data_IF_503420690155
#
_entry.id   IF_503420690155
#
_cell.length_a   1.000
_cell.length_b   1.000
_cell.length_c   1.000
_cell.angle_alpha   90.00
_cell.angle_beta   90.00
_cell.angle_gamma   90.00
#
_symmetry.space_group_name_H-M   'P 1'
#
loop_
_entity.id
_entity.type
_entity.pdbx_description
1 polymer ?
#
# COMPACT_ATOMS: atom_id res chain seq x y z
N UNK A 1 -14.11 15.59 4.63
CA UNK A 1 -12.85 16.04 4.48
C UNK A 1 -12.08 16.20 6.26
N UNK A 2 -12.80 16.45 6.98
CA UNK A 2 -12.24 16.31 8.03
C UNK A 2 -11.59 15.09 9.27
N UNK A 3 -12.75 13.76 8.69
CA UNK A 3 -12.36 12.17 8.83
C UNK A 3 -10.46 12.23 8.09
N UNK A 4 -10.82 12.44 6.93
CA UNK A 4 -9.58 11.96 6.03
C UNK A 4 -8.13 12.58 6.37
N UNK A 5 -8.26 14.04 7.23
CA UNK A 5 -7.14 14.39 7.97
C UNK A 5 -7.08 14.18 9.56
N UNK A 6 -7.89 13.63 9.85
CA UNK A 6 -7.19 13.12 11.27
C UNK A 6 -7.17 11.68 10.85
N UNK A 7 -6.86 10.80 9.96
CA UNK A 7 -7.20 9.93 9.60
C UNK A 7 -7.60 8.35 10.03
N UNK A 8 -8.64 9.15 10.14
CA UNK A 8 -10.17 7.89 10.03
C UNK A 8 -10.18 7.80 9.19
N UNK A 9 -9.76 7.20 8.29
CA UNK A 9 -9.87 6.41 6.95
C UNK A 9 -10.92 5.67 6.44
N UNK A 10 -11.92 5.09 7.45
CA UNK A 10 -13.29 3.97 7.34
C UNK A 10 -14.04 5.12 7.42
N UNK A 11 -14.45 5.90 7.86
CA UNK A 11 -15.50 7.26 7.79
C UNK A 11 -14.82 8.06 6.85
N UNK A 12 -13.84 8.39 6.47
CA UNK A 12 -13.25 9.38 5.71
C UNK A 12 -14.18 8.45 4.41
N UNK A 13 -13.71 7.00 4.13
CA UNK A 13 -14.59 6.91 2.64
C UNK A 13 -15.65 6.63 2.81
N UNK A 14 -16.84 6.40 3.98
CA UNK A 14 -18.29 6.61 3.88
C UNK A 14 -18.49 7.67 3.36
N UNK A 15 -17.56 8.87 3.83
CA UNK A 15 -18.09 10.46 3.49
C UNK A 15 -17.91 10.44 2.09
N UNK A 16 -16.45 9.92 1.70
CA UNK A 16 -16.67 10.12 0.73
C UNK A 16 -17.22 9.68 -0.77
N UNK A 17 -17.35 8.41 -0.61
CA UNK A 17 -18.00 7.71 -1.70
C UNK A 17 -19.54 8.24 -1.14
N UNK A 18 -20.18 8.72 -0.52
CA UNK A 18 -21.62 9.25 -0.05
C UNK A 18 -22.15 10.40 -0.89
N UNK A 19 -20.64 11.56 -0.99
CA UNK A 19 -20.21 12.64 -1.53
C UNK A 19 -20.06 12.22 -3.10
N UNK A 20 -19.07 11.62 -3.58
CA UNK A 20 -19.45 11.50 -4.69
C UNK A 20 -20.58 10.85 -5.93
N UNK A 21 -21.53 9.87 -4.93
CA UNK A 21 -22.78 9.10 -5.08
C UNK A 21 -23.81 10.26 -5.56
N UNK A 22 -24.00 11.43 -4.25
CA UNK A 22 -24.51 13.01 -4.33
C UNK A 22 -24.32 13.87 -5.49
N UNK A 23 -22.86 13.52 -5.55
CA UNK A 23 -22.48 14.79 -6.29
C UNK A 23 -23.04 15.29 -7.82
N UNK A 24 -23.70 16.09 -8.23
CA UNK A 24 -24.52 16.15 -9.54
C UNK A 24 -23.17 15.86 -10.90
N UNK A 25 -23.95 15.15 -12.03
CA UNK A 25 -23.42 14.00 -12.41
C UNK A 25 -22.44 15.05 -13.49
N UNK A 26 -22.72 15.78 -13.80
CA UNK A 26 -21.55 16.87 -14.40
C UNK A 26 -20.24 17.65 -13.84
N UNK A 27 -21.02 18.03 -12.79
CA UNK A 27 -19.76 18.41 -11.51
C UNK A 27 -18.43 17.43 -11.66
N UNK A 28 -17.77 18.15 -12.89
CA UNK A 28 -16.19 17.21 -12.92
C UNK A 28 -15.37 17.55 -12.08
N UNK A 29 -14.96 18.57 -11.52
CA UNK A 29 -14.05 19.29 -10.94
C UNK A 29 -14.43 19.45 -8.84
N UNK A 30 -15.37 18.46 -8.66
CA UNK A 30 -16.02 18.36 -7.52
C UNK A 30 -15.66 16.70 -7.58
N UNK A 31 -16.26 15.92 -8.65
CA UNK A 31 -15.67 14.40 -8.38
C UNK A 31 -13.88 14.50 -8.38
N UNK A 32 -13.44 15.20 -9.11
CA UNK A 32 -12.02 15.31 -8.94
C UNK A 32 -11.34 15.26 -7.65
N UNK A 33 -11.70 16.29 -6.84
CA UNK A 33 -11.80 16.71 -5.26
C UNK A 33 -11.89 15.56 -4.78
N UNK A 34 -12.97 14.80 -5.02
CA UNK A 34 -13.55 13.80 -3.86
C UNK A 34 -12.23 12.41 -4.08
N UNK A 35 -12.30 12.33 -5.18
CA UNK A 35 -11.48 11.07 -6.10
C UNK A 35 -10.04 11.24 -5.75
N UNK A 36 -9.52 12.53 -5.45
CA UNK A 36 -7.82 12.79 -5.07
C UNK A 36 -8.14 11.82 -3.89
N UNK A 37 -8.94 12.71 -2.53
CA UNK A 37 -8.64 11.77 -1.36
C UNK A 37 -9.11 10.50 -1.44
N UNK A 38 -9.86 9.81 -2.32
CA UNK A 38 -10.43 8.61 -1.92
C UNK A 38 -9.70 7.41 -3.08
N UNK A 39 -9.05 7.65 -3.89
CA UNK A 39 -8.00 6.80 -4.26
C UNK A 39 -7.10 6.61 -3.68
N UNK A 40 -6.23 6.89 -2.88
CA UNK A 40 -5.55 6.48 -2.12
C UNK A 40 -5.97 5.62 -0.81
N UNK A 41 -6.83 5.93 -0.08
CA UNK A 41 -7.58 5.10 0.71
C UNK A 41 -8.14 3.87 0.12
N UNK A 42 -8.53 3.81 -1.09
CA UNK A 42 -8.74 2.50 -1.90
C UNK A 42 -7.62 1.70 -2.42
N UNK A 43 -6.51 2.49 -2.53
CA UNK A 43 -5.24 1.78 -2.73
C UNK A 43 -4.93 0.63 -1.87
N UNK A 44 -4.65 1.43 -0.58
CA UNK A 44 -4.57 0.95 0.89
C UNK A 44 -4.95 0.03 0.92
N UNK A 45 -6.12 0.11 0.82
CA UNK A 45 -6.94 -1.65 0.50
C UNK A 45 -6.89 -2.17 -0.12
N UNK A 46 -5.92 -2.37 -1.00
CA UNK A 46 -5.87 -3.13 -2.43
C UNK A 46 -6.90 -3.18 -3.73
N UNK A 47 -7.05 -2.09 -3.32
CA UNK A 47 -8.02 -1.59 -4.32
C UNK A 47 -7.28 -0.61 -5.63
N UNK A 48 -7.02 -1.37 -6.34
CA UNK A 48 -6.14 -0.24 -7.70
C UNK A 48 -7.40 0.19 -8.57
N UNK A 49 -6.93 1.93 -8.73
CA UNK A 49 -8.26 2.53 -9.74
C UNK A 49 -8.39 1.58 -10.81
N UNK A 50 -9.54 1.82 -11.35
CA UNK A 50 -10.07 1.17 -12.77
C UNK A 50 -9.61 1.66 -13.74
N UNK A 51 -9.30 1.69 -14.81
CA UNK A 51 -8.52 2.08 -16.14
C UNK A 51 -9.85 3.29 -16.37
N UNK A 52 -10.90 2.50 -16.41
CA UNK A 52 -12.10 3.58 -16.53
C UNK A 52 -12.26 5.05 -16.46
N UNK A 53 -12.06 4.58 -14.51
CA UNK A 53 -11.83 6.26 -13.64
C UNK A 53 -10.62 6.50 -14.32
N UNK A 54 -9.12 6.28 -14.25
CA UNK A 54 -8.33 6.68 -14.74
C UNK A 54 -8.29 7.91 -16.18
N UNK A 55 -8.97 6.86 -17.09
CA UNK A 55 -9.30 7.88 -18.58
C UNK A 55 -10.33 8.92 -18.06
N UNK A 56 -11.20 8.56 -17.83
CA UNK A 56 -11.96 9.72 -17.18
C UNK A 56 -11.12 11.09 -16.62
N UNK A 57 -10.82 10.74 -15.46
CA UNK A 57 -9.99 11.55 -14.56
C UNK A 57 -8.21 11.67 -14.92
N UNK A 58 -7.99 12.63 -15.66
CA UNK A 58 -6.31 12.54 -15.68
C UNK A 58 -5.87 12.84 -15.00
N UNK A 59 -5.94 13.60 -14.55
CA UNK A 59 -5.50 14.12 -12.59
C UNK A 59 -4.98 13.20 -11.90
N UNK A 60 -6.27 11.91 -11.58
CA UNK A 60 -6.04 10.70 -10.84
C UNK A 60 -5.05 9.88 -11.34
N UNK A 61 -5.00 9.66 -12.56
CA UNK A 61 -3.75 9.09 -13.59
C UNK A 61 -2.76 9.57 -13.22
N UNK A 62 -2.48 10.82 -13.36
CA UNK A 62 -1.00 11.59 -13.10
C UNK A 62 -0.55 11.21 -11.36
N UNK A 63 -1.81 11.78 -10.68
CA UNK A 63 -0.86 11.35 -9.39
C UNK A 63 -0.96 9.72 -9.20
N UNK A 64 -1.59 9.00 -9.02
CA UNK A 64 -1.77 7.13 -8.92
C UNK A 64 -1.54 6.39 -9.27
N UNK A 65 -1.69 6.52 -11.01
CA UNK A 65 -1.75 5.68 -11.73
C UNK A 65 -0.21 4.55 -11.73
N UNK A 66 0.33 5.43 -12.12
CA UNK A 66 1.98 4.67 -11.81
C UNK A 66 2.40 3.76 -10.24
N UNK A 67 2.30 4.90 -9.02
CA UNK A 67 1.97 4.08 -8.28
C UNK A 67 1.14 3.07 -7.89
N UNK A 68 -0.25 2.81 -8.52
CA UNK A 68 -1.13 1.50 -7.92
C UNK A 68 -0.19 0.92 -9.11
N UNK A 69 0.75 0.74 -9.91
CA UNK A 69 1.27 -0.15 -10.63
C UNK A 69 2.66 -0.15 -10.02
N UNK A 70 3.21 0.18 -9.37
CA UNK A 70 4.25 0.07 -8.30
C UNK A 70 4.20 -1.06 -7.36
N UNK A 71 3.32 -0.75 -6.61
CA UNK A 71 2.21 -1.07 -5.39
C UNK A 71 1.97 -2.70 -5.68
N UNK A 72 0.84 -2.99 -6.69
CA UNK A 72 0.67 -3.78 -7.19
C UNK A 72 1.74 -4.55 -7.32
N UNK A 73 2.65 -4.20 -8.43
CA UNK A 73 4.55 -5.23 -8.87
C UNK A 73 4.72 -5.54 -7.51
N UNK A 74 4.60 -4.86 -6.42
CA UNK A 74 5.56 -4.72 -5.51
C UNK A 74 7.33 -4.25 -6.17
N UNK A 75 6.57 -3.43 -6.69
CA UNK A 75 8.11 -2.32 -6.73
C UNK A 75 8.18 -1.54 -5.87
N UNK A 76 9.02 -1.68 -4.93
CA UNK A 76 8.74 -0.52 -3.78
C UNK A 76 9.83 0.19 -4.10
N UNK A 77 11.56 -0.07 -4.90
CA UNK A 77 11.78 0.97 -5.32
C UNK A 77 11.19 2.37 -6.46
N UNK A 78 10.71 1.58 -7.26
CA UNK A 78 9.77 2.57 -7.85
C UNK A 78 9.32 3.62 -7.56
N UNK A 79 8.22 2.56 -6.56
CA UNK A 79 7.20 3.44 -5.50
C UNK A 79 7.77 4.50 -4.61
N UNK A 80 8.72 4.29 -4.32
CA UNK A 80 9.75 5.12 -3.31
C UNK A 80 9.93 6.30 -4.31
N UNK A 81 10.71 6.12 -5.64
CA UNK A 81 10.95 6.92 -6.59
C UNK A 81 10.00 8.05 -6.73
N UNK A 82 8.71 7.34 -7.00
CA UNK A 82 7.35 7.64 -7.54
C UNK A 82 6.92 9.17 -6.37
N UNK A 83 7.10 8.98 -5.13
CA UNK A 83 6.73 9.19 -3.83
C UNK A 83 7.52 10.70 -3.73
N UNK A 84 8.83 10.87 -3.45
CA UNK A 84 10.17 11.57 -3.56
C UNK A 84 9.13 12.63 -4.93
N UNK A 85 9.45 11.71 -5.66
CA UNK A 85 9.17 12.91 -7.07
C UNK A 85 7.90 13.49 -6.84
N UNK A 86 6.86 13.08 -6.32
CA UNK A 86 5.73 14.24 -6.35
C UNK A 86 5.50 14.41 -5.05
N UNK A 87 6.49 14.30 -3.89
CA UNK A 87 5.74 14.54 -2.79
C UNK A 87 5.33 15.98 -2.23
N UNK A 88 5.70 17.32 -2.83
CA UNK A 88 5.02 18.63 -2.86
C UNK A 88 4.03 18.19 -2.89
N UNK A 89 3.34 17.64 -3.92
CA UNK A 89 1.98 17.70 -4.58
C UNK A 89 1.41 17.05 -3.72
N UNK A 90 1.56 15.59 -3.19
CA UNK A 90 0.95 15.10 -2.36
C UNK A 90 0.97 16.05 -0.71
N UNK A 91 1.57 16.53 -0.26
CA UNK A 91 1.75 17.84 0.58
C UNK A 91 0.60 18.56 0.44
N UNK A 92 0.74 19.22 -0.76
CA UNK A 92 -0.17 20.57 -0.88
C UNK A 92 -1.85 19.81 -1.12
N UNK A 93 -1.93 18.55 -1.86
CA UNK A 93 -3.09 18.31 -1.83
C UNK A 93 -3.83 17.43 -0.45
N UNK A 94 -2.54 17.25 0.42
CA UNK A 94 -2.96 16.70 2.28
C UNK A 94 -3.42 15.34 1.92
N UNK A 95 -2.69 14.46 0.53
CA UNK A 95 -2.77 13.24 0.92
C UNK A 95 -1.87 12.38 1.01
N UNK A 96 -0.57 13.01 1.14
CA UNK A 96 1.04 12.50 1.33
C UNK A 96 0.72 11.34 2.40
N UNK A 97 0.14 11.40 3.88
CA UNK A 97 -0.01 10.16 4.47
C UNK A 97 -0.97 9.08 4.20
N UNK A 98 -1.88 9.23 3.27
CA UNK A 98 -2.66 8.22 2.75
C UNK A 98 -1.80 7.51 1.69
N UNK A 99 -0.84 8.19 0.88
CA UNK A 99 -0.25 7.27 -0.38
C UNK A 99 0.83 6.79 0.39
N UNK A 100 1.79 7.29 1.68
CA UNK A 100 2.53 6.45 2.44
C UNK A 100 2.01 5.17 3.11
N UNK A 101 0.38 5.31 3.61
CA UNK A 101 -0.13 3.45 3.89
C UNK A 101 -0.51 2.65 2.47
N UNK A 102 -0.35 3.67 0.97
CA UNK A 102 -0.09 2.66 0.34
C UNK A 102 1.25 1.80 0.08
N UNK A 103 1.97 2.21 0.50
CA UNK A 103 3.45 1.86 0.56
C UNK A 103 3.95 0.52 1.41
N UNK A 104 2.94 0.19 2.46
CA UNK A 104 2.51 -1.22 2.77
C UNK A 104 2.14 -2.00 2.21
N UNK A 105 1.29 -1.74 1.28
CA UNK A 105 0.81 -2.65 0.18
C UNK A 105 1.70 -3.03 -0.54
N UNK A 106 2.85 -1.94 -1.18
CA UNK A 106 4.06 -2.43 -2.00
C UNK A 106 5.00 -3.40 -1.26
N UNK A 107 5.31 -3.12 0.33
CA UNK A 107 6.16 -4.10 0.90
C UNK A 107 5.57 -5.25 0.96
N UNK A 108 4.35 -5.56 1.32
CA UNK A 108 3.83 -6.60 1.55
C UNK A 108 3.87 -7.34 -0.07
N UNK A 109 3.87 -6.95 -1.28
CA UNK A 109 3.55 -7.54 -2.20
C UNK A 109 5.17 -7.98 -2.74
N UNK A 110 5.97 -7.14 -1.89
CA UNK A 110 7.41 -7.75 -2.44
C UNK A 110 7.64 -8.95 -1.62
N UNK A 111 7.95 -9.20 -0.16
CA UNK A 111 7.87 -9.46 0.22
C UNK A 111 6.93 -11.52 -0.02
N UNK A 112 5.59 -11.07 -0.45
CA UNK A 112 4.65 -12.13 -1.32
C UNK A 112 6.02 -13.00 -2.15
N UNK A 113 6.31 -11.62 -3.04
CA UNK A 113 7.14 -12.14 -4.62
C UNK A 113 8.62 -13.05 -3.70
N UNK A 114 8.92 -12.69 -2.79
CA UNK A 114 10.21 -13.09 -2.19
C UNK A 114 9.95 -14.58 -1.38
N UNK A 115 8.83 -14.90 -0.75
CA UNK A 115 7.97 -16.28 -0.21
C UNK A 115 7.75 -17.09 -1.51
N UNK A 116 7.80 -16.43 -2.61
CA UNK A 116 6.76 -17.47 -3.69
C UNK A 116 8.15 -17.91 -4.50
N UNK A 117 9.39 -17.37 -4.51
CA UNK A 117 10.51 -17.37 -5.42
C UNK A 117 11.45 -18.30 -4.63
N UNK A 118 11.39 -18.36 -2.93
CA UNK A 118 12.18 -18.92 -2.42
C UNK A 118 11.60 -20.27 -1.84
N UNK A 119 10.22 -20.54 -2.89
CA UNK A 119 9.50 -22.14 -2.79
C UNK A 119 8.17 -22.15 -1.91
N UNK A 120 8.17 -21.41 -1.35
CA UNK A 120 7.03 -21.05 -0.23
C UNK A 120 7.13 -21.70 0.71
N UNK A 121 8.38 -21.59 1.40
CA UNK A 121 8.78 -22.29 2.44
C UNK A 121 8.20 -21.16 4.14
N UNK A 122 7.60 -21.95 4.61
CA UNK A 122 6.73 -21.33 5.62
C UNK A 122 7.62 -20.21 6.99
N UNK A 123 9.06 -20.81 7.04
CA UNK A 123 9.91 -20.34 7.68
C UNK A 123 10.89 -19.35 7.10
N UNK A 124 11.07 -18.24 6.93
CA UNK A 124 11.80 -17.38 6.24
C UNK A 124 12.46 -16.63 7.35
N UNK A 125 13.74 -17.07 6.85
CA UNK A 125 14.81 -15.89 8.39
C UNK A 125 14.86 -14.19 7.43
N UNK A 126 15.19 -13.91 8.95
CA UNK A 126 15.46 -12.23 8.44
C UNK A 126 16.32 -11.90 7.52
N UNK A 127 17.27 -12.39 7.32
CA UNK A 127 18.39 -12.18 6.83
C UNK A 127 17.89 -12.50 4.87
N UNK A 128 17.20 -13.93 5.05
CA UNK A 128 16.96 -14.05 3.26
C UNK A 128 15.91 -12.87 3.04
N UNK A 129 15.48 -12.17 3.95
CA UNK A 129 14.38 -11.38 3.40
C UNK A 129 14.91 -9.75 3.01
N UNK A 130 15.93 -9.98 3.89
CA UNK A 130 16.84 -8.36 3.63
C UNK A 130 17.75 -8.67 2.49
N UNK A 131 18.44 -10.06 1.99
CA UNK A 131 18.74 -10.62 0.79
C UNK A 131 17.86 -10.20 -0.39
N UNK A 132 16.81 -10.81 -0.35
CA UNK A 132 15.56 -10.19 -1.16
C UNK A 132 15.16 -8.95 -1.21
N UNK A 133 15.45 -7.82 -0.09
CA UNK A 133 14.77 -6.71 -0.61
C UNK A 133 16.24 -6.11 -1.28
N UNK A 134 17.45 -6.49 -0.64
CA UNK A 134 18.32 -6.14 -1.09
C UNK A 134 18.73 -6.26 -2.86
N UNK A 135 18.19 -7.14 -3.15
CA UNK A 135 18.22 -7.96 -4.76
C UNK A 135 17.16 -7.04 -5.61
N UNK A 136 16.04 -6.34 -4.55
CA UNK A 136 15.19 -5.59 -5.29
C UNK A 136 15.44 -4.20 -5.38
N UNK A 137 16.34 -3.44 -4.77
CA UNK A 137 17.28 -2.64 -5.18
C UNK A 137 17.01 -2.16 -3.86
N UNK A 138 16.51 -2.00 -2.66
CA UNK A 138 16.25 -2.20 -1.45
C UNK A 138 17.54 -2.55 -0.28
N UNK A 139 18.51 -1.89 -0.04
CA UNK A 139 19.86 -1.63 0.45
C UNK A 139 19.99 -1.56 1.87
N UNK A 140 18.62 -0.53 2.11
CA UNK A 140 19.10 -0.02 3.27
C UNK A 140 17.93 -0.23 4.58
N UNK A 141 17.81 -1.54 4.60
CA UNK A 141 16.79 -2.25 5.69
C UNK A 141 18.26 -3.80 5.95
N UNK A 142 17.86 -3.19 7.35
CA UNK A 142 19.13 -4.15 8.59
C UNK A 142 17.65 -5.03 9.08
N UNK A 143 18.33 -6.09 9.85
CA UNK A 143 17.38 -7.30 10.64
C UNK A 143 16.91 -6.54 11.25
N UNK A 144 16.24 -5.75 12.34
CA UNK A 144 16.25 -5.21 13.05
C UNK A 144 14.72 -4.32 12.48
N UNK A 145 15.49 -3.38 11.47
CA UNK A 145 14.38 -2.75 10.12
C UNK A 145 13.51 -3.39 9.63
N UNK A 146 13.92 -4.71 9.56
CA UNK A 146 13.29 -5.92 8.73
C UNK A 146 12.16 -6.85 9.96
N UNK A 147 12.67 -6.77 10.78
CA UNK A 147 11.74 -7.28 12.01
C UNK A 147 10.78 -6.27 12.25
N UNK A 148 11.12 -5.26 12.87
CA UNK A 148 10.02 -3.80 12.78
C UNK A 148 8.86 -4.23 11.89
N UNK A 149 9.21 -3.96 10.50
CA UNK A 149 8.52 -3.99 9.28
C UNK A 149 7.74 -5.16 9.47
N UNK A 150 7.81 -6.83 9.70
CA UNK A 150 7.26 -7.78 9.50
C UNK A 150 6.03 -8.05 10.73
N UNK A 151 6.69 -7.09 11.79
CA UNK A 151 5.59 -7.28 13.16
C UNK A 151 4.64 -6.08 12.86
N UNK A 152 4.54 -4.89 11.99
CA UNK A 152 3.87 -4.17 11.48
C UNK A 152 2.43 -4.87 10.45
N UNK A 153 3.21 -5.06 9.46
CA UNK A 153 3.11 -6.08 9.00
C UNK A 153 1.95 -7.16 8.86
N UNK A 154 2.54 -8.30 10.30
CA UNK A 154 1.84 -8.98 10.90
C UNK A 154 0.19 -8.63 12.11
N UNK A 155 0.64 -7.42 12.75
CA UNK A 155 -0.67 -6.91 13.36
C UNK A 155 -0.95 -6.31 12.75
N UNK A 156 -0.74 -5.20 11.72
CA UNK A 156 -2.22 -5.04 10.63
C UNK A 156 -2.78 -5.81 9.89
N UNK A 157 -2.78 -7.17 10.13
CA UNK A 157 -3.14 -8.39 9.27
C UNK A 157 -2.75 -8.63 7.87
N UNK A 158 -1.76 -7.67 7.12
CA UNK A 158 -1.38 -7.81 5.95
C UNK A 158 -0.48 -9.52 5.62
N UNK A 159 -0.14 -9.79 6.42
CA UNK A 159 0.75 -11.52 6.56
C UNK A 159 0.10 -11.99 7.60
N UNK A 160 -0.27 -13.63 7.69
CA UNK A 160 -0.69 -14.15 8.46
C UNK A 160 0.97 -15.04 9.44
N UNK A 161 0.98 -15.16 10.42
CA UNK A 161 2.15 -15.76 10.82
C UNK A 161 2.60 -14.78 12.08
N UNK A 162 3.99 -15.63 12.92
CA UNK A 162 4.22 -15.33 13.93
C UNK A 162 5.98 -15.01 13.82
N UNK A 163 6.59 -13.84 14.39
CA UNK A 163 8.25 -14.09 14.68
C UNK A 163 8.22 -14.62 16.12
N UNK A 164 9.60 -15.39 15.50
CA UNK A 164 10.40 -15.62 16.39
C UNK A 164 12.15 -15.09 16.07
N UNK A 165 11.87 -13.93 17.38
CA UNK A 165 13.03 -13.46 17.49
C UNK A 165 14.39 -13.59 18.14
N UNK A 166 14.50 -15.24 18.99
CA UNK A 166 15.24 -15.73 19.47
C UNK A 166 16.28 -16.29 17.96
N UNK A 167 14.90 -17.21 17.21
CA UNK A 167 16.21 -17.94 15.82
C UNK A 167 15.91 -16.88 14.47
N UNK A 168 15.44 -15.32 15.03
CA UNK A 168 15.63 -14.85 13.58
C UNK A 168 15.18 -15.31 12.48
N UNK A 169 13.36 -15.76 12.78
CA UNK A 169 12.46 -16.44 11.02
C UNK A 169 11.41 -15.92 11.69
N UNK A 170 10.77 -15.64 10.28
CA UNK A 170 9.16 -15.30 10.45
C UNK A 170 8.71 -16.57 10.21
N UNK A 171 7.70 -16.98 11.20
CA UNK A 171 6.63 -18.56 10.72
C UNK A 171 5.61 -17.99 10.18
N UNK A 172 5.56 -17.79 8.59
CA UNK A 172 4.38 -17.77 7.99
C UNK A 172 3.10 -18.71 8.00
N UNK A 173 1.63 -18.53 7.92
CA UNK A 173 0.99 -19.30 7.98
C UNK A 173 1.00 -20.31 6.88
N UNK A 174 0.57 -21.56 6.88
CA UNK A 174 0.36 -22.55 5.66
C UNK A 174 -0.82 -22.49 5.19
N UNK A 175 -1.79 -22.06 5.97
CA UNK A 175 -2.98 -21.14 4.78
C UNK A 175 -3.05 -19.83 4.63
N UNK A 176 -3.01 -19.45 3.38
CA UNK A 176 -3.07 -17.95 2.98
C UNK A 176 -2.16 -16.99 3.78
N UNK A 177 -0.59 -17.24 3.82
CA UNK A 177 0.09 -16.23 4.23
C UNK A 177 0.14 -14.85 4.08
N UNK A 178 -0.72 -14.67 2.82
CA UNK A 178 -0.50 -13.62 2.34
C UNK A 178 -2.25 -13.12 2.07
N UNK A 179 -2.98 -13.24 3.03
CA UNK A 179 -4.72 -13.08 2.74
C UNK A 179 -5.00 -11.54 1.95
N UNK A 180 -5.88 -11.57 0.59
CA UNK A 180 -6.45 -10.70 -0.06
C UNK A 180 -6.96 -9.58 0.87
N UNK A 181 -6.14 -8.18 0.18
CA UNK A 181 -5.74 -7.01 1.18
C UNK A 181 -7.42 -6.37 1.27
N UNK A 182 -8.55 -6.53 0.40
CA UNK A 182 -9.42 -6.25 0.87
C UNK A 182 -10.41 -7.10 2.18
N UNK A 183 -9.75 -8.37 2.85
CA UNK A 183 -10.40 -8.85 3.52
C UNK A 183 -9.75 -8.22 4.87
N UNK A 184 -8.87 -6.86 4.72
CA UNK A 184 -8.44 -6.64 6.07
C UNK A 184 -8.68 -5.40 6.38
N UNK A 185 -9.27 -4.66 5.28
CA UNK A 185 -9.60 -3.22 4.89
C UNK A 185 -11.12 -3.11 6.42
#
# INVERSE_FOLDING_TARGET
MLAFRNEKYTAAKEDLLFALEHCFRDSYNNKTRILVCLTPIMMAEGRAPHSRLLRRYPPIKAMYGELAKAAKAGNLRRFDELLQEKEQLFVNTGTFIAVERVRKVAIRQLLRKIYVITGQNSRMSFQMLCDGFAAAGITDIDIPEMESVLADLVFCGYIKGYLSHDHGIAVLSKLQPFPPLVSIA
#
